data_IF_887087360658
#
_entry.id   IF_887087360658
#
_cell.length_a   1.000
_cell.length_b   1.000
_cell.length_c   1.000
_cell.angle_alpha   90.00
_cell.angle_beta   90.00
_cell.angle_gamma   90.00
#
_symmetry.space_group_name_H-M   'P 1'
#
loop_
_entity.id
_entity.type
_entity.pdbx_description
1 polymer ?
#
# COMPACT_ATOMS: atom_id res chain seq x y z
N UNK A 1 -20.66 -38.89 40.91
CA UNK A 1 -19.31 -38.01 40.97
C UNK A 1 -18.29 -38.72 39.83
N UNK A 2 -18.65 -38.47 38.69
CA UNK A 2 -17.94 -38.72 38.00
C UNK A 2 -17.85 -37.48 36.36
N UNK A 3 -17.08 -36.64 36.59
CA UNK A 3 -16.51 -35.48 35.78
C UNK A 3 -16.16 -35.39 34.36
N UNK A 4 -16.91 -35.73 33.75
CA UNK A 4 -16.83 -35.80 32.25
C UNK A 4 -16.86 -34.32 31.95
N UNK A 5 -15.35 -33.85 31.79
CA UNK A 5 -14.95 -32.48 31.07
C UNK A 5 -14.54 -33.26 29.71
N UNK A 6 -15.45 -33.93 29.21
CA UNK A 6 -15.27 -33.81 27.79
C UNK A 6 -15.71 -32.41 27.08
N UNK A 7 -14.81 -31.36 26.92
CA UNK A 7 -15.28 -29.59 25.90
C UNK A 7 -15.67 -30.19 24.74
N UNK A 8 -16.99 -30.07 24.49
CA UNK A 8 -17.83 -29.97 23.25
C UNK A 8 -17.43 -28.70 22.77
N UNK A 9 -15.99 -28.59 21.69
CA UNK A 9 -16.13 -27.77 20.55
C UNK A 9 -17.20 -27.71 19.74
N UNK A 10 -18.22 -26.75 19.50
CA UNK A 10 -19.16 -26.01 18.72
C UNK A 10 -19.79 -26.67 17.77
N UNK A 11 -21.04 -27.16 17.92
CA UNK A 11 -22.04 -28.25 16.82
C UNK A 11 -22.84 -26.84 16.19
N UNK A 12 -22.75 -26.23 14.90
CA UNK A 12 -23.84 -25.35 14.60
C UNK A 12 -25.20 -26.14 14.47
N UNK A 13 -25.96 -25.73 14.65
CA UNK A 13 -27.24 -26.54 14.47
C UNK A 13 -27.75 -26.01 12.76
N UNK A 14 -27.67 -27.02 11.74
CA UNK A 14 -29.03 -27.27 10.87
C UNK A 14 -28.16 -26.14 9.40
N UNK A 15 -27.74 -27.48 8.98
CA UNK A 15 -27.47 -26.84 7.20
C UNK A 15 -26.86 -26.04 6.88
N UNK A 16 -25.98 -25.59 6.73
CA UNK A 16 -24.93 -25.04 5.73
C UNK A 16 -23.87 -24.78 6.54
N UNK A 17 -22.44 -25.73 6.35
CA UNK A 17 -20.65 -26.15 6.87
C UNK A 17 -20.57 -25.02 6.28
N UNK A 18 -20.09 -23.75 7.14
CA UNK A 18 -19.60 -22.94 6.90
C UNK A 18 -18.90 -23.34 7.91
N UNK A 19 -17.73 -24.04 7.54
CA UNK A 19 -17.00 -24.87 8.55
C UNK A 19 -16.29 -23.94 9.55
N UNK A 20 -16.17 -24.00 10.70
CA UNK A 20 -15.32 -23.54 12.09
C UNK A 20 -14.08 -22.43 10.99
N UNK A 21 -13.24 -23.85 10.57
CA UNK A 21 -12.27 -23.90 9.93
C UNK A 21 -12.10 -22.12 8.76
N UNK A 22 -13.10 -22.06 8.29
CA UNK A 22 -13.13 -21.18 7.28
C UNK A 22 -13.18 -19.67 7.99
N UNK A 23 -13.65 -19.71 9.33
CA UNK A 23 -13.39 -18.57 10.51
C UNK A 23 -11.77 -18.17 10.41
N UNK A 24 -11.39 -19.40 10.85
CA UNK A 24 -9.92 -19.51 11.27
C UNK A 24 -9.09 -19.06 10.08
N UNK A 25 -9.54 -19.22 9.11
CA UNK A 25 -9.08 -19.16 8.15
C UNK A 25 -8.81 -17.45 7.63
N UNK A 26 -9.86 -17.10 7.73
CA UNK A 26 -10.32 -15.64 7.37
C UNK A 26 -9.47 -14.34 8.37
N UNK A 27 -9.46 -14.86 9.81
CA UNK A 27 -8.35 -14.22 10.93
C UNK A 27 -7.79 -14.61 10.66
N UNK A 28 -6.81 -15.44 10.66
CA UNK A 28 -5.46 -16.00 10.17
C UNK A 28 -4.98 -15.35 8.93
N UNK A 29 -5.21 -15.24 7.57
CA UNK A 29 -5.09 -14.67 6.84
C UNK A 29 -5.22 -12.79 6.76
N UNK A 30 -5.84 -12.52 7.83
CA UNK A 30 -5.96 -10.94 7.64
C UNK A 30 -4.80 -11.01 9.62
N UNK A 31 -4.76 -11.49 9.95
CA UNK A 31 -3.83 -11.69 11.20
C UNK A 31 -2.38 -11.15 10.77
N UNK A 32 -1.95 -12.28 9.70
CA UNK A 32 -0.45 -12.54 8.92
C UNK A 32 -0.63 -11.26 8.07
N UNK A 33 -1.80 -11.26 6.98
CA UNK A 33 -1.15 -10.27 6.48
C UNK A 33 -1.18 -8.37 7.24
N UNK A 34 -1.66 -8.26 7.94
CA UNK A 34 -1.22 -6.87 9.28
C UNK A 34 -0.33 -7.55 9.54
N UNK A 35 0.55 -8.04 10.43
CA UNK A 35 1.62 -8.44 10.99
C UNK A 35 2.79 -8.45 9.62
N UNK A 36 2.81 -8.93 8.64
CA UNK A 36 3.59 -8.52 7.33
C UNK A 36 3.47 -7.49 7.46
N UNK A 37 2.67 -6.20 7.42
CA UNK A 37 2.69 -4.98 6.85
C UNK A 37 3.95 -4.78 7.95
N UNK A 38 2.92 -4.82 9.27
CA UNK A 38 3.82 -3.86 10.52
C UNK A 38 5.56 -4.36 10.13
N UNK A 39 5.91 -5.84 10.17
CA UNK A 39 6.77 -6.10 9.85
C UNK A 39 7.84 -5.20 9.05
N UNK A 40 7.49 -5.78 7.70
CA UNK A 40 8.17 -4.64 6.64
C UNK A 40 8.29 -3.28 7.18
N UNK A 41 7.10 -2.51 7.71
CA UNK A 41 7.37 -0.91 7.78
C UNK A 41 8.46 -1.10 9.25
N UNK A 42 8.50 -1.61 9.75
CA UNK A 42 9.31 -1.65 10.96
C UNK A 42 10.84 -2.22 10.48
N UNK A 43 11.18 -2.85 9.64
CA UNK A 43 12.62 -3.01 8.69
C UNK A 43 12.70 -1.74 8.07
N UNK A 44 11.98 -1.54 7.09
CA UNK A 44 12.23 -0.74 6.00
C UNK A 44 12.11 1.02 6.50
N UNK A 45 11.66 1.41 7.65
CA UNK A 45 11.38 2.39 8.21
C UNK A 45 12.08 3.53 9.40
N UNK A 46 11.99 1.85 10.35
CA UNK A 46 12.97 2.17 11.51
C UNK A 46 12.02 3.13 12.61
N UNK A 47 11.19 3.69 11.98
CA UNK A 47 9.97 4.65 12.97
C UNK A 47 8.36 4.60 12.34
N UNK A 48 8.08 3.83 13.22
CA UNK A 48 6.58 3.53 13.10
C UNK A 48 5.88 5.12 13.14
N UNK A 49 5.13 5.60 12.12
CA UNK A 49 4.13 6.45 11.58
C UNK A 49 2.75 6.40 12.55
N UNK A 50 2.26 7.25 12.87
CA UNK A 50 1.08 7.61 13.23
C UNK A 50 -0.21 6.17 12.84
N UNK A 51 0.07 6.11 11.66
CA UNK A 51 -0.46 5.01 10.73
C UNK A 51 -0.40 3.50 11.16
N UNK A 52 0.91 3.73 11.38
CA UNK A 52 1.01 2.11 12.04
C UNK A 52 0.54 1.72 13.39
N UNK A 53 0.83 2.87 14.42
CA UNK A 53 -0.15 2.24 15.50
C UNK A 53 -1.79 2.28 15.45
N UNK A 54 -2.43 3.49 14.87
CA UNK A 54 -3.95 2.63 14.14
C UNK A 54 -4.13 1.53 13.88
N UNK A 55 -3.08 0.96 13.20
CA UNK A 55 -3.83 -0.71 12.57
C UNK A 55 -3.46 -1.13 13.81
N UNK A 56 -2.12 -1.03 14.05
CA UNK A 56 -1.75 -2.09 15.58
C UNK A 56 -3.15 -2.41 16.59
N UNK A 57 -3.67 -0.80 16.90
CA UNK A 57 -4.64 -0.93 17.83
C UNK A 57 -5.64 -1.35 17.12
N UNK A 58 -6.02 -1.03 15.93
CA UNK A 58 -7.18 -1.80 15.19
C UNK A 58 -6.88 -3.56 15.33
N UNK A 59 -5.95 -3.74 14.59
CA UNK A 59 -5.57 -5.12 14.60
C UNK A 59 -5.91 -6.06 16.07
N UNK A 60 -5.57 -5.29 17.18
CA UNK A 60 -6.05 -5.54 18.73
C UNK A 60 -7.47 -6.34 19.41
N UNK A 61 -7.93 -5.10 18.72
CA UNK A 61 -9.44 -4.69 18.66
C UNK A 61 -9.89 -5.66 17.95
N UNK A 62 -9.80 -6.33 16.53
CA UNK A 62 -10.56 -7.05 16.32
C UNK A 62 -10.26 -8.65 16.61
N UNK A 63 -8.48 -8.79 16.94
CA UNK A 63 -8.37 -9.74 17.53
C UNK A 63 -9.27 -10.47 18.89
N UNK A 64 -9.13 -9.47 19.81
CA UNK A 64 -10.00 -9.44 21.05
C UNK A 64 -11.40 -9.51 20.60
N UNK A 65 -12.00 -9.13 19.77
CA UNK A 65 -12.91 -9.34 19.14
C UNK A 65 -14.18 -10.37 18.95
N UNK A 66 -12.23 -11.07 18.09
CA UNK A 66 -12.94 -12.86 17.44
C UNK A 66 -13.02 -14.10 18.83
N UNK A 67 -11.85 -13.63 19.72
CA UNK A 67 -11.78 -13.81 21.27
C UNK A 67 -13.63 -14.10 22.25
N UNK A 68 -14.20 -13.10 21.80
CA UNK A 68 -15.05 -12.75 22.91
C UNK A 68 -16.70 -13.33 21.83
N UNK A 69 -16.21 -13.34 20.58
CA UNK A 69 -17.17 -13.93 20.03
C UNK A 69 -17.08 -15.27 19.73
N UNK A 70 -16.20 -16.13 20.27
CA UNK A 70 -15.96 -17.41 20.29
C UNK A 70 -16.07 -17.66 21.72
N UNK A 71 -15.65 -16.75 22.81
CA UNK A 71 -16.44 -17.35 24.45
C UNK A 71 -17.53 -17.05 24.44
N UNK A 72 -18.45 -16.30 23.82
CA UNK A 72 -19.92 -15.88 23.86
C UNK A 72 -20.64 -16.61 23.05
N UNK A 73 -20.23 -16.94 21.69
CA UNK A 73 -21.17 -18.09 20.88
C UNK A 73 -22.28 -18.74 21.47
N UNK A 74 -21.49 -19.58 22.18
CA UNK A 74 -22.23 -20.84 23.46
C UNK A 74 -23.81 -20.08 23.95
N UNK A 75 -23.64 -18.85 24.49
CA UNK A 75 -24.64 -18.15 25.54
C UNK A 75 -25.79 -18.14 23.99
N UNK A 76 -25.26 -17.58 22.83
CA UNK A 76 -26.35 -16.95 21.57
C UNK A 76 -27.13 -18.05 21.26
N UNK A 77 -26.49 -19.45 21.29
CA UNK A 77 -27.18 -20.32 20.57
C UNK A 77 -28.26 -20.80 21.21
N UNK A 78 -28.40 -20.74 22.69
CA UNK A 78 -29.28 -20.91 23.71
C UNK A 78 -30.79 -19.97 23.39
N UNK A 79 -30.60 -18.65 22.90
CA UNK A 79 -31.56 -17.57 22.23
C UNK A 79 -32.25 -18.64 21.15
N UNK A 80 -31.50 -19.12 20.07
CA UNK A 80 -32.09 -19.43 19.38
C UNK A 80 -32.87 -21.18 19.10
N UNK A 81 -32.05 -21.77 19.98
CA UNK A 81 -32.83 -23.13 19.97
C UNK A 81 -34.20 -23.12 20.94
N UNK A 82 -34.20 -21.31 21.56
CA UNK A 82 -35.43 -21.36 22.41
C UNK A 82 -36.57 -20.42 21.69
N UNK A 83 -36.15 -20.16 20.41
CA UNK A 83 -36.99 -19.58 19.48
C UNK A 83 -37.41 -20.58 18.38
N UNK A 84 -36.72 -22.08 18.31
CA UNK A 84 -36.86 -22.88 17.11
C UNK A 84 -37.74 -23.46 18.36
N UNK A 85 -38.49 -23.33 19.75
CA UNK A 85 -39.26 -24.37 20.72
C UNK A 85 -38.35 -25.51 20.85
N UNK A 86 -37.01 -25.83 20.61
CA UNK A 86 -36.34 -27.01 20.95
C UNK A 86 -35.78 -26.64 22.60
N UNK A 87 -36.40 -25.93 23.70
CA UNK A 87 -36.21 -25.59 24.87
C UNK A 87 -37.26 -25.78 25.78
N UNK A 88 -37.21 -27.01 26.55
CA UNK A 88 -38.89 -27.37 26.79
C UNK A 88 -38.98 -26.61 28.17
N UNK A 89 -37.67 -25.95 28.68
CA UNK A 89 -38.42 -25.61 30.67
C UNK A 89 -37.44 -24.52 30.23
N UNK A 90 -38.05 -23.29 30.35
CA UNK A 90 -37.30 -21.85 30.74
C UNK A 90 -37.05 -21.63 32.16
N UNK A 91 -35.71 -22.11 32.48
CA UNK A 91 -35.02 -22.36 33.77
C UNK A 91 -34.46 -20.56 34.06
N UNK A 92 -34.65 -20.73 35.48
CA UNK A 92 -33.52 -19.01 35.75
C UNK A 92 -32.22 -18.88 35.58
N UNK A 93 -31.50 -20.23 34.77
CA UNK A 93 -30.47 -19.94 34.43
C UNK A 93 -30.28 -19.87 32.72
N UNK A 94 -31.39 -19.59 31.88
CA UNK A 94 -31.64 -19.76 30.49
C UNK A 94 -31.69 -18.19 30.24
N UNK A 95 -32.55 -17.47 31.48
CA UNK A 95 -31.97 -16.04 31.60
C UNK A 95 -30.91 -15.03 32.08
N UNK A 96 -29.87 -15.89 32.39
CA UNK A 96 -29.13 -15.10 33.08
C UNK A 96 -28.06 -15.76 32.24
N UNK A 97 -27.87 -17.15 31.18
CA UNK A 97 -26.87 -17.30 30.00
C UNK A 97 -27.21 -16.31 28.91
N UNK A 98 -28.66 -16.28 28.56
CA UNK A 98 -28.93 -15.51 27.15
C UNK A 98 -28.75 -13.54 27.69
N UNK A 99 -28.59 -13.26 28.97
CA UNK A 99 -27.91 -11.94 29.38
C UNK A 99 -26.35 -12.08 28.82
N UNK A 100 -25.77 -12.69 29.73
CA UNK A 100 -24.08 -12.80 28.84
C UNK A 100 -23.87 -12.81 27.47
N UNK A 101 -24.81 -13.57 26.83
CA UNK A 101 -24.72 -13.69 25.33
C UNK A 101 -25.31 -12.40 24.77
N UNK A 102 -26.02 -11.87 25.28
CA UNK A 102 -26.63 -10.18 24.66
C UNK A 102 -25.32 -9.02 25.42
N UNK A 103 -24.90 -9.12 26.15
CA UNK A 103 -23.93 -8.39 26.45
C UNK A 103 -23.07 -8.57 25.77
N UNK A 104 -22.26 -9.88 25.74
CA UNK A 104 -21.40 -9.69 25.04
C UNK A 104 -21.45 -9.38 23.26
N UNK A 105 -22.41 -10.25 22.76
CA UNK A 105 -23.11 -9.64 21.41
C UNK A 105 -22.74 -8.29 21.09
N UNK A 106 -23.17 -7.31 21.91
CA UNK A 106 -23.32 -5.93 22.45
C UNK A 106 -21.59 -5.59 21.97
N UNK A 107 -21.04 -6.14 23.16
CA UNK A 107 -19.57 -5.86 23.27
C UNK A 107 -19.10 -6.22 22.08
N UNK A 108 -19.29 -6.74 21.18
CA UNK A 108 -18.25 -7.59 20.24
C UNK A 108 -18.87 -6.63 19.07
N UNK A 109 -20.22 -6.13 19.01
CA UNK A 109 -20.65 -5.13 18.01
C UNK A 109 -20.08 -3.60 17.93
N UNK A 110 -20.32 -3.22 18.99
CA UNK A 110 -19.29 -2.10 19.46
C UNK A 110 -17.89 -2.14 19.04
N UNK A 111 -17.28 -3.21 19.39
CA UNK A 111 -15.94 -3.15 19.35
C UNK A 111 -15.68 -3.79 17.60
N UNK A 112 -16.03 -4.04 17.48
CA UNK A 112 -16.35 -4.28 15.61
C UNK A 112 -16.44 -2.91 14.62
N UNK A 113 -17.64 -2.28 15.11
CA UNK A 113 -17.67 -0.91 14.84
C UNK A 113 -16.54 -0.20 15.14
N UNK A 114 -15.69 0.11 16.31
CA UNK A 114 -14.74 0.85 16.82
C UNK A 114 -13.69 0.38 15.24
N UNK A 115 -12.91 -0.87 15.20
CA UNK A 115 -11.82 -1.25 14.93
C UNK A 115 -12.07 -1.09 13.64
N UNK A 116 -13.25 -1.27 12.53
CA UNK A 116 -13.82 -1.21 11.84
C UNK A 116 -13.21 0.35 11.35
N UNK A 117 -14.19 1.24 12.36
CA UNK A 117 -13.85 2.80 11.77
C UNK A 117 -12.03 3.02 12.04
N UNK A 118 -11.87 2.78 12.68
CA UNK A 118 -10.09 2.62 12.57
C UNK A 118 -9.29 2.50 11.51
N UNK A 119 -9.48 1.18 11.20
CA UNK A 119 -9.10 0.65 9.80
C UNK A 119 -9.47 1.82 8.77
N UNK A 120 -10.67 2.31 8.41
CA UNK A 120 -10.93 3.53 7.43
C UNK A 120 -10.55 4.73 7.51
N UNK A 121 -10.00 5.01 8.67
CA UNK A 121 -9.19 6.13 9.00
C UNK A 121 -7.81 5.66 8.60
N UNK A 122 -7.00 4.95 8.98
CA UNK A 122 -5.72 4.43 8.76
C UNK A 122 -5.73 4.30 6.92
N UNK A 123 -6.81 4.10 6.27
CA UNK A 123 -6.75 4.03 4.99
C UNK A 123 -6.76 5.45 3.86
N UNK A 124 -7.95 6.01 5.19
CA UNK A 124 -7.86 7.66 4.47
C UNK A 124 -6.79 8.63 4.61
N UNK A 125 -6.25 8.18 6.32
CA UNK A 125 -4.77 8.81 6.66
C UNK A 125 -3.50 8.54 5.07
N UNK A 126 -3.51 7.42 5.18
CA UNK A 126 -2.44 6.82 4.44
C UNK A 126 -2.68 7.63 2.87
N UNK A 127 -4.12 7.74 2.31
CA UNK A 127 -4.20 8.35 1.06
C UNK A 127 -3.66 9.81 0.91
N UNK A 128 -4.84 10.71 2.24
CA UNK A 128 -4.39 12.11 2.16
C UNK A 128 -2.66 12.65 2.02
N UNK A 129 -1.78 11.34 2.91
CA UNK A 129 -0.25 11.61 2.47
C UNK A 129 -0.05 11.34 0.86
N UNK A 130 -0.79 10.97 0.09
CA UNK A 130 0.24 10.26 -1.01
C UNK A 130 -0.83 11.56 -2.15
N UNK A 131 -1.98 12.34 -1.62
CA UNK A 131 -2.83 12.83 -2.41
C UNK A 131 -2.69 14.80 -1.83
N UNK A 132 -1.84 15.19 -0.80
CA UNK A 132 -1.50 16.17 -0.69
C UNK A 132 -1.53 17.70 -1.48
N UNK A 133 -1.62 17.99 -2.70
CA UNK A 133 -1.53 18.10 -3.93
C UNK A 133 -2.39 19.28 -3.93
N UNK A 134 -3.74 18.70 -3.76
CA UNK A 134 -4.82 18.96 -4.81
C UNK A 134 -5.99 19.18 -3.57
N UNK A 135 -6.67 20.84 -3.95
CA UNK A 135 -7.64 21.16 -3.29
C UNK A 135 -8.92 20.34 -2.98
N UNK A 136 -9.39 20.08 -4.18
CA UNK A 136 -10.41 19.37 -4.28
C UNK A 136 -10.50 17.78 -3.85
N UNK A 137 -9.34 17.11 -3.70
CA UNK A 137 -8.92 15.55 -3.06
C UNK A 137 -9.43 15.99 -1.48
N UNK A 138 -8.46 17.21 -1.27
CA UNK A 138 -8.67 17.40 -0.03
C UNK A 138 -10.04 17.88 0.81
N UNK A 139 -10.74 18.43 -0.25
CA UNK A 139 -12.24 18.64 0.20
C UNK A 139 -13.38 16.90 0.23
N UNK A 140 -12.65 16.02 -1.02
CA UNK A 140 -12.96 15.17 -0.80
C UNK A 140 -13.16 13.99 0.61
N UNK A 141 -11.67 14.53 0.79
CA UNK A 141 -11.01 13.44 1.75
C UNK A 141 -11.69 14.01 3.47
N UNK A 142 -12.08 14.77 3.21
CA UNK A 142 -12.66 15.62 4.50
C UNK A 142 -14.56 15.27 4.88
N UNK A 143 -15.03 15.19 3.69
CA UNK A 143 -16.53 14.74 3.55
C UNK A 143 -16.00 13.44 3.67
N UNK A 144 -15.50 12.44 2.91
CA UNK A 144 -15.65 10.94 3.55
C UNK A 144 -15.09 11.00 5.31
N UNK A 145 -14.05 11.52 5.29
CA UNK A 145 -13.77 11.56 6.86
C UNK A 145 -15.13 11.71 7.51
N UNK A 146 -15.50 12.46 7.66
CA UNK A 146 -16.72 13.29 8.53
C UNK A 146 -17.84 12.29 8.13
N UNK A 147 -18.15 12.08 7.02
CA UNK A 147 -19.54 11.09 6.52
C UNK A 147 -18.75 9.48 7.88
N UNK A 148 -17.84 9.13 7.57
CA UNK A 148 -16.84 8.00 8.11
C UNK A 148 -17.25 7.42 9.84
N UNK A 149 -16.73 8.88 10.30
CA UNK A 149 -16.81 9.13 11.61
C UNK A 149 -18.33 9.33 12.18
N UNK A 150 -18.76 10.10 12.00
CA UNK A 150 -20.64 10.66 11.98
C UNK A 150 -21.08 9.38 12.22
N UNK A 151 -20.95 8.59 10.80
CA UNK A 151 -21.60 7.40 10.29
C UNK A 151 -21.62 6.54 11.45
N UNK A 152 -20.29 6.21 11.90
CA UNK A 152 -20.14 5.38 13.23
C UNK A 152 -20.31 5.67 14.78
N UNK A 153 -20.16 7.04 15.04
CA UNK A 153 -20.88 7.34 16.05
C UNK A 153 -22.33 7.65 16.05
N UNK A 154 -23.22 7.33 15.11
CA UNK A 154 -24.75 7.52 14.71
C UNK A 154 -25.13 5.91 14.96
N UNK A 155 -23.91 5.07 14.50
CA UNK A 155 -24.25 3.42 14.82
C UNK A 155 -24.10 2.95 16.02
N UNK A 156 -23.22 3.76 16.39
CA UNK A 156 -23.21 3.57 18.64
C UNK A 156 -24.38 4.26 19.14
N UNK A 157 -24.83 5.16 18.56
CA UNK A 157 -25.48 5.27 19.14
C UNK A 157 -26.96 5.25 19.17
N UNK A 158 -27.15 4.73 17.97
CA UNK A 158 -28.43 4.02 17.58
C UNK A 158 -28.60 2.46 18.59
N UNK A 159 -27.43 2.02 18.90
CA UNK A 159 -27.03 0.87 20.01
C UNK A 159 -27.94 0.93 21.25
N UNK A 160 -29.06 0.89 21.42
CA UNK A 160 -29.86 0.51 23.02
C UNK A 160 -29.00 0.11 24.11
N UNK A 161 -27.97 0.40 24.66
CA UNK A 161 -27.66 0.26 25.89
C UNK A 161 -27.82 -0.15 26.93
N UNK A 162 -29.30 -0.09 27.18
CA UNK A 162 -29.87 -0.42 28.19
C UNK A 162 -29.68 -2.34 28.23
N UNK A 163 -29.37 -2.59 27.25
CA UNK A 163 -28.51 -4.25 27.08
C UNK A 163 -27.47 -4.51 27.71
N UNK A 164 -26.62 -3.67 27.92
CA UNK A 164 -25.45 -4.14 28.58
C UNK A 164 -25.86 -3.52 30.05
N UNK A 165 -27.15 -2.79 30.81
CA UNK A 165 -26.72 -2.62 32.01
C UNK A 165 -28.35 -3.27 32.87
N UNK A 166 -28.96 -3.93 32.30
CA UNK A 166 -30.41 -4.32 32.39
C UNK A 166 -30.11 -5.30 33.35
N UNK A 167 -31.21 -5.30 34.06
CA UNK A 167 -31.21 -6.95 34.69
C UNK A 167 -31.84 -7.88 33.79
N UNK A 168 -32.19 -8.89 34.18
CA UNK A 168 -32.80 -9.75 33.27
C UNK A 168 -34.26 -10.37 33.15
N UNK A 169 -35.16 -9.74 34.30
CA UNK A 169 -36.46 -9.44 34.59
C UNK A 169 -36.94 -8.46 33.42
N UNK A 170 -35.89 -7.24 33.67
CA UNK A 170 -36.38 -5.91 32.45
C UNK A 170 -35.75 -6.16 31.36
N UNK A 171 -34.97 -7.16 30.75
CA UNK A 171 -34.78 -7.70 29.23
C UNK A 171 -35.65 -8.30 28.82
N UNK A 172 -36.27 -9.01 29.56
CA UNK A 172 -37.44 -10.01 29.23
C UNK A 172 -38.91 -9.56 29.13
N UNK A 173 -38.94 -8.05 29.61
CA UNK A 173 -40.49 -7.71 30.28
C UNK A 173 -41.02 -7.30 28.58
N UNK A 174 -42.46 -8.05 28.89
CA UNK A 174 -43.37 -7.56 27.81
C UNK A 174 -43.28 -5.93 27.04
N UNK A 175 -42.72 -5.19 27.35
CA UNK A 175 -42.40 -3.60 26.64
C UNK A 175 -41.66 -3.85 25.80
N UNK A 176 -40.85 -4.65 26.10
CA UNK A 176 -38.90 -4.89 25.42
C UNK A 176 -39.63 -5.64 23.95
N UNK A 177 -40.10 -6.73 24.22
CA UNK A 177 -40.49 -7.76 23.55
C UNK A 177 -41.85 -7.30 22.58
N UNK A 178 -42.03 -5.67 23.18
CA UNK A 178 -42.77 -5.37 21.86
C UNK A 178 -42.47 -5.35 20.87
N UNK A 179 -43.63 -5.83 19.81
CA UNK A 179 -43.57 -5.56 18.05
C UNK A 179 -42.48 -4.24 17.26
N UNK A 180 -42.26 -2.82 18.07
CA UNK A 180 -42.05 -2.05 17.94
C UNK A 180 -40.54 -1.67 18.16
N UNK A 181 -40.09 -2.32 19.19
CA UNK A 181 -38.77 -2.28 19.68
C UNK A 181 -37.81 -3.18 18.66
N UNK A 182 -38.67 -4.57 18.34
CA UNK A 182 -38.22 -5.48 17.01
C UNK A 182 -38.05 -4.73 15.80
N UNK A 183 -39.17 -3.85 15.33
CA UNK A 183 -39.08 -3.19 14.14
C UNK A 183 -37.88 -2.15 14.62
N UNK A 184 -38.00 -1.72 15.20
CA UNK A 184 -37.11 -0.48 15.41
C UNK A 184 -35.34 -1.01 15.72
N UNK A 185 -34.83 -2.19 16.27
CA UNK A 185 -33.47 -3.02 16.03
C UNK A 185 -33.52 -3.39 14.85
N UNK A 186 -34.29 -4.02 14.21
CA UNK A 186 -34.01 -4.67 12.89
C UNK A 186 -33.83 -3.42 11.48
N UNK A 187 -34.34 -2.22 12.03
CA UNK A 187 -34.52 -0.95 11.43
C UNK A 187 -32.55 -0.39 11.31
N UNK A 188 -32.60 -0.40 12.40
CA UNK A 188 -31.18 -0.31 13.17
C UNK A 188 -30.43 -1.08 12.67
N UNK A 189 -30.56 -2.30 12.16
CA UNK A 189 -28.99 -3.10 11.41
C UNK A 189 -29.02 -3.03 10.29
N UNK A 190 -30.76 -2.91 9.83
CA UNK A 190 -30.43 -2.22 8.16
C UNK A 190 -29.27 -1.30 7.53
N UNK A 191 -29.56 -0.34 8.88
CA UNK A 191 -29.53 1.32 8.53
C UNK A 191 -27.56 1.12 8.81
N UNK A 192 -27.49 0.64 9.60
CA UNK A 192 -26.04 0.12 10.30
C UNK A 192 -25.18 -0.68 9.15
N UNK A 193 -25.89 -1.04 8.20
CA UNK A 193 -25.08 -1.82 7.14
C UNK A 193 -24.66 -1.12 5.88
N UNK A 194 -25.97 -0.65 5.26
CA UNK A 194 -26.26 0.33 4.61
C UNK A 194 -24.75 1.61 4.57
N UNK A 195 -25.07 2.27 5.40
CA UNK A 195 -24.27 3.06 6.36
C UNK A 195 -22.70 2.74 5.91
N UNK A 196 -22.42 1.74 6.60
CA UNK A 196 -21.26 1.16 6.40
C UNK A 196 -20.71 0.80 5.37
N UNK A 197 -21.43 -0.09 4.19
CA UNK A 197 -21.48 -0.27 3.02
C UNK A 197 -21.59 0.98 1.67
N UNK A 198 -22.14 2.00 2.01
CA UNK A 198 -21.57 3.61 1.79
C UNK A 198 -20.35 3.99 2.26
N UNK A 199 -19.89 4.06 3.03
CA UNK A 199 -18.81 4.35 3.75
C UNK A 199 -17.29 3.35 2.77
N UNK A 200 -17.43 2.60 2.65
CA UNK A 200 -16.50 1.70 2.43
C UNK A 200 -16.81 1.91 0.72
N UNK A 201 -17.63 2.19 0.32
CA UNK A 201 -17.62 2.77 -1.30
C UNK A 201 -16.94 3.75 -1.15
N UNK A 202 -17.27 4.72 -0.68
CA UNK A 202 -16.77 6.12 -0.91
C UNK A 202 -15.02 6.43 -0.83
N UNK A 203 -14.45 5.23 0.59
CA UNK A 203 -13.22 4.95 0.83
C UNK A 203 -12.52 4.82 -0.42
N UNK A 204 -12.86 2.97 -1.03
CA UNK A 204 -12.39 2.74 -2.07
C UNK A 204 -12.55 3.49 -3.56
N UNK A 205 -13.53 4.55 -3.42
CA UNK A 205 -13.54 5.55 -4.50
C UNK A 205 -12.43 6.36 -4.35
N UNK A 206 -12.38 7.04 -3.36
CA UNK A 206 -10.77 7.88 -3.15
C UNK A 206 -9.85 7.24 -3.38
N UNK A 207 -9.71 5.48 -2.57
CA UNK A 207 -8.49 5.74 -2.79
C UNK A 207 -7.99 4.84 -4.84
N UNK A 208 -9.11 4.76 -5.30
CA UNK A 208 -8.87 4.29 -6.70
C UNK A 208 -8.81 5.61 -7.43
N UNK A 209 -9.01 7.13 -6.91
CA UNK A 209 -8.72 8.49 -8.06
C UNK A 209 -7.35 8.14 -7.73
N UNK A 210 -6.64 8.66 -6.24
CA UNK A 210 -5.52 8.44 -5.90
C UNK A 210 -4.45 7.76 -6.55
N UNK A 211 -4.31 6.75 -6.36
CA UNK A 211 -4.35 5.15 -7.07
C UNK A 211 -3.46 5.47 -8.82
N UNK A 212 -4.55 6.02 -9.19
CA UNK A 212 -4.88 6.59 -10.82
C UNK A 212 -4.08 7.63 -10.78
N UNK A 213 -4.15 8.55 -10.27
CA UNK A 213 -2.96 9.66 -10.15
C UNK A 213 -1.41 9.87 -9.96
N UNK A 214 -1.33 9.09 -8.67
CA UNK A 214 -0.06 8.54 -8.59
C UNK A 214 0.62 8.14 -9.43
N UNK A 215 0.18 7.29 -10.13
CA UNK A 215 0.74 6.48 -11.36
C UNK A 215 1.04 7.01 -12.42
N UNK A 216 0.10 8.11 -12.47
CA UNK A 216 -0.28 8.51 -14.23
C UNK A 216 1.20 10.01 -13.51
N UNK A 217 0.70 10.73 -12.83
CA UNK A 217 1.92 11.29 -12.50
C UNK A 217 3.11 10.75 -12.74
N UNK A 218 3.54 9.19 -11.53
CA UNK A 218 5.01 8.88 -12.19
C UNK A 218 5.47 8.57 -13.31
N UNK A 219 4.22 8.27 -14.23
CA UNK A 219 4.79 8.04 -16.15
C UNK A 219 5.09 9.20 -16.11
N UNK A 220 4.30 10.64 -15.89
CA UNK A 220 4.70 11.37 -16.70
C UNK A 220 5.94 12.09 -16.34
N UNK A 221 6.35 12.10 -15.04
CA UNK A 221 7.73 12.22 -14.69
C UNK A 221 8.57 11.40 -15.01
N UNK A 222 8.66 10.28 -15.17
CA UNK A 222 9.95 9.09 -16.09
C UNK A 222 9.67 9.37 -17.48
N UNK A 223 8.65 9.83 -18.28
CA UNK A 223 8.57 10.29 -19.30
C UNK A 223 9.49 11.35 -19.99
N UNK A 224 9.21 12.39 -18.43
CA UNK A 224 10.02 13.46 -19.00
C UNK A 224 11.74 13.85 -18.45
N UNK A 225 11.82 12.76 -17.53
CA UNK A 225 13.62 12.36 -17.56
C UNK A 225 13.94 11.56 -19.26
N UNK A 226 12.94 10.66 -19.27
CA UNK A 226 13.87 9.94 -20.92
C UNK A 226 14.13 11.46 -21.69
N UNK A 227 12.77 12.29 -21.80
CA UNK A 227 12.94 13.20 -23.00
C UNK A 227 14.50 14.28 -22.53
N UNK A 228 14.35 14.26 -21.52
CA UNK A 228 15.83 15.27 -20.81
C UNK A 228 16.94 14.41 -21.13
N UNK A 229 17.32 13.01 -21.14
CA UNK A 229 18.35 12.47 -21.35
C UNK A 229 18.34 12.17 -22.94
N UNK A 230 17.52 11.94 -23.68
CA UNK A 230 17.24 11.87 -24.91
C UNK A 230 18.06 13.21 -25.34
N UNK A 231 17.65 14.21 -25.07
CA UNK A 231 18.05 15.70 -25.54
C UNK A 231 19.12 16.02 -25.37
N UNK A 232 20.10 15.54 -23.76
CA UNK A 232 21.52 15.36 -23.32
C UNK A 232 22.03 14.41 -24.62
N UNK A 233 21.66 13.25 -24.67
CA UNK A 233 22.49 12.74 -25.56
C UNK A 233 22.67 13.54 -27.19
N UNK A 234 21.20 13.83 -27.74
CA UNK A 234 21.74 14.40 -28.53
C UNK A 234 22.54 16.03 -28.90
N UNK A 235 22.30 16.79 -27.82
CA UNK A 235 23.16 17.76 -27.66
C UNK A 235 24.99 17.30 -27.86
N UNK A 236 25.19 16.06 -26.81
CA UNK A 236 26.65 15.35 -26.77
C UNK A 236 27.06 14.89 -28.00
N UNK A 237 25.92 13.94 -28.48
CA UNK A 237 26.23 13.78 -30.22
C UNK A 237 26.45 14.80 -31.33
N UNK A 238 25.76 16.21 -31.33
CA UNK A 238 25.97 17.58 -31.84
C UNK A 238 27.26 18.11 -31.55
N UNK A 239 27.89 17.90 -30.06
CA UNK A 239 29.26 18.60 -29.92
C UNK A 239 29.90 17.69 -30.13
N UNK A 240 29.84 16.48 -30.05
CA UNK A 240 30.81 15.70 -31.01
C UNK A 240 31.07 15.70 -32.18
N UNK A 241 29.84 16.27 -33.33
CA UNK A 241 30.42 16.21 -34.34
C UNK A 241 30.40 17.25 -34.43
N UNK A 242 30.55 18.25 -34.10
CA UNK A 242 31.45 19.94 -34.48
C UNK A 242 32.60 19.57 -34.31
N UNK A 243 33.25 18.96 -32.90
CA UNK A 243 34.47 18.78 -33.06
C UNK A 243 35.12 17.58 -34.15
N UNK A 244 34.30 16.95 -34.83
CA UNK A 244 35.15 16.43 -35.47
C UNK A 244 35.12 17.35 -36.61
N UNK A 245 34.05 17.64 -37.24
CA UNK A 245 34.53 18.52 -38.37
C UNK A 245 35.60 19.64 -38.51
N UNK A 246 35.79 19.96 -37.77
CA UNK A 246 36.70 20.74 -37.08
C UNK A 246 38.44 20.58 -36.92
N UNK A 247 38.14 19.21 -36.52
CA UNK A 247 39.90 18.22 -36.99
C UNK A 247 39.64 18.08 -38.71
N UNK A 248 38.59 17.91 -39.33
CA UNK A 248 38.71 17.64 -40.95
C UNK A 248 39.48 18.88 -41.28
N UNK A 249 38.63 19.85 -40.94
CA UNK A 249 39.14 20.77 -41.62
C UNK A 249 40.66 21.60 -41.13
N UNK A 250 41.15 21.20 -40.43
CA UNK A 250 42.42 21.30 -40.16
C UNK A 250 43.31 20.64 -40.52
N UNK A 251 42.97 19.14 -40.64
CA UNK A 251 43.83 18.34 -41.19
C UNK A 251 44.08 19.00 -42.71
N UNK A 252 42.87 19.14 -43.55
CA UNK A 252 42.87 19.66 -45.03
C UNK A 252 43.60 21.06 -45.25
N UNK A 253 43.57 21.85 -44.27
CA UNK A 253 44.35 23.38 -44.22
C UNK A 253 45.62 22.69 -44.06
N UNK A 254 46.03 21.91 -42.86
CA UNK A 254 47.60 21.86 -42.39
C UNK A 254 48.29 20.79 -44.05
N UNK A 255 47.33 19.91 -44.60
CA UNK A 255 48.11 18.88 -45.66
C UNK A 255 48.00 20.27 -46.78
N UNK A 256 47.30 20.68 -47.23
CA UNK A 256 47.46 22.49 -47.73
C UNK A 256 48.80 23.21 -47.89
N UNK A 257 49.11 23.70 -46.58
CA UNK A 257 50.00 24.11 -46.36
C UNK A 257 51.75 23.42 -46.53
N UNK A 258 51.56 22.36 -46.32
CA UNK A 258 52.26 21.12 -46.67
C UNK A 258 52.90 21.03 -47.79
N UNK A 259 51.94 21.24 -48.74
CA UNK A 259 52.08 20.90 -50.42
C UNK A 259 52.92 22.25 -50.97
N UNK A 260 51.94 23.31 -50.16
CA UNK A 260 52.54 24.55 -50.52
C UNK A 260 54.24 24.77 -50.37
N UNK A 261 54.20 24.04 -48.93
CA UNK A 261 55.83 24.54 -48.63
C UNK A 261 56.61 23.34 -49.81
N UNK A 262 56.75 22.66 -50.19
CA UNK A 262 56.96 20.97 -50.63
C UNK A 262 57.14 21.69 -52.00
N UNK A 263 56.17 22.39 -52.92
CA UNK A 263 56.42 23.52 -54.05
C UNK A 263 57.67 24.68 -53.96
N UNK A 264 57.40 25.41 -53.21
CA UNK A 264 58.25 26.12 -52.62
C UNK A 264 60.11 25.23 -52.39
N UNK A 265 59.96 24.36 -51.73
CA UNK A 265 61.01 24.08 -51.50
C UNK A 265 61.71 22.89 -53.19
N UNK A 266 60.50 22.86 -54.14
CA UNK A 266 61.24 22.14 -55.17
C UNK A 266 61.19 22.84 -56.30
N UNK A 267 61.22 24.17 -55.77
CA UNK A 267 61.53 25.41 -56.90
C UNK A 267 62.92 25.70 -56.86
N UNK A 268 64.18 25.43 -56.08
CA UNK A 268 65.71 25.64 -56.10
C UNK A 268 66.11 24.54 -56.67
N UNK A 269 66.18 23.50 -57.38
CA UNK A 269 66.86 22.65 -57.65
C UNK A 269 66.71 22.44 -58.90
N UNK A 270 67.15 23.45 -59.78
CA UNK A 270 67.07 23.66 -61.43
C UNK A 270 68.59 24.33 -61.54
N UNK A 271 69.67 24.46 -60.78
CA UNK A 271 71.03 24.79 -61.68
C UNK A 271 71.42 24.07 -60.86
N UNK A 272 72.30 23.30 -61.34
CA UNK A 272 73.72 22.85 -61.88
C UNK A 272 73.92 21.39 -62.42
N UNK A 273 74.82 21.57 -63.53
CA UNK A 273 74.69 20.31 -63.89
C UNK A 273 76.12 19.36 -63.02
N UNK A 274 76.47 17.88 -63.52
CA UNK A 274 77.81 17.48 -63.83
C UNK A 274 78.57 16.28 -62.52
N UNK A 275 78.74 15.58 -63.11
CA UNK A 275 79.74 14.23 -63.24
C UNK A 275 80.09 13.60 -61.71
N UNK A 276 79.75 12.38 -61.99
CA UNK A 276 80.55 11.24 -61.40
C UNK A 276 80.63 10.90 -59.84
N UNK A 277 80.56 9.20 -59.94
CA UNK A 277 80.78 8.54 -59.20
C UNK A 277 80.70 8.37 -57.39
N UNK A 278 80.37 7.51 -56.97
CA UNK A 278 80.87 6.77 -55.69
C UNK A 278 79.89 6.42 -54.37
N UNK A 279 79.49 5.53 -54.41
CA UNK A 279 79.50 4.27 -53.01
C UNK A 279 79.37 5.58 -52.14
N UNK A 280 78.21 5.58 -51.13
CA UNK A 280 78.04 6.12 -49.63
C UNK A 280 76.31 5.98 -49.35
N UNK A 281 76.06 4.55 -49.13
CA UNK A 281 74.70 4.24 -48.29
C UNK A 281 74.89 5.23 -47.13
N UNK A 282 73.73 5.79 -47.43
CA UNK A 282 73.48 6.72 -45.79
C UNK A 282 72.59 5.50 -44.98
N UNK A 283 73.56 5.28 -43.83
CA UNK A 283 72.77 4.66 -42.42
C UNK A 283 71.40 4.99 -42.59
N UNK A 284 70.39 3.48 -42.64
CA UNK A 284 69.04 3.89 -42.00
C UNK A 284 69.00 4.16 -40.75
N UNK A 285 68.08 4.91 -40.05
CA UNK A 285 67.83 5.48 -38.80
C UNK A 285 67.08 4.39 -38.17
N UNK A 286 67.66 3.95 -36.81
CA UNK A 286 67.26 2.71 -36.11
C UNK A 286 65.51 2.42 -36.09
N UNK A 287 64.86 1.71 -36.79
CA UNK A 287 63.65 1.46 -36.23
C UNK A 287 63.22 1.18 -35.28
N UNK A 288 62.89 1.98 -34.33
CA UNK A 288 62.46 1.89 -32.70
C UNK A 288 62.80 2.82 -31.89
N UNK A 289 62.69 4.17 -31.78
CA UNK A 289 62.12 4.96 -30.82
C UNK A 289 61.37 6.19 -30.89
N UNK A 290 60.10 6.22 -31.23
CA UNK A 290 59.25 7.49 -31.64
C UNK A 290 57.87 6.62 -31.14
N UNK A 291 57.67 6.02 -30.05
CA UNK A 291 56.38 5.55 -29.49
C UNK A 291 56.36 6.12 -27.65
N UNK A 292 55.73 7.28 -27.43
CA UNK A 292 55.63 7.79 -26.77
C UNK A 292 54.08 7.21 -25.84
N UNK A 293 54.87 6.40 -24.48
CA UNK A 293 53.66 5.31 -24.22
C UNK A 293 53.17 6.67 -23.20
N UNK A 294 51.64 6.87 -23.20
CA UNK A 294 51.07 7.48 -22.21
C UNK A 294 50.36 6.51 -21.36
N UNK A 295 50.87 5.88 -20.79
CA UNK A 295 49.64 4.65 -20.27
C UNK A 295 49.79 4.96 -18.48
N UNK A 296 50.60 5.73 -18.31
CA UNK A 296 51.11 6.38 -16.79
C UNK A 296 50.60 7.31 -16.39
N UNK A 297 49.02 7.44 -16.12
CA UNK A 297 48.72 8.28 -15.09
C UNK A 297 47.31 7.66 -14.11
N UNK A 298 48.15 7.08 -12.86
CA UNK A 298 47.67 6.91 -11.63
C UNK A 298 47.80 7.76 -10.96
N UNK A 299 47.18 8.97 -10.11
CA UNK A 299 47.27 9.66 -9.66
C UNK A 299 45.72 10.02 -9.38
#
# INVERSE_FOLDING_TARGET
>A
MSSDHSGYIIQPAGSSSITEDTFYLFVGICTTSFLTRAYIRWICFHRLLVEDWLMLVALMLHNGEAILAQIFVRHSFVMEAAERGDYPVVTPEFFNNSRRGLVALFTVTVATTVSVTIVKINFLLFFRRLGNSIRAFTIAWWLVLIFTVGGSLVQIGMIDFQWLSGQPEYIFSANYTSEDALKRNYFNAIFSVVVDAISDAMTYIVACIVSFRTLFVHKGNQNSERYRQQQQRDEAYRSAMRRRGWRSKAREFHDSVLETCKDIEGSWSLSEDSYAMGRGGLPMPPSGLMTVDFSNDDN
#
